data_IF_811437641532
#
_entry.id   IF_811437641532
#
_cell.length_a   1.000
_cell.length_b   1.000
_cell.length_c   1.000
_cell.angle_alpha   90.00
_cell.angle_beta   90.00
_cell.angle_gamma   90.00
#
_symmetry.space_group_name_H-M   'P 1'
#
loop_
_entity.id
_entity.type
_entity.pdbx_description
1 polymer ?
#
# COMPACT_ATOMS: atom_id res chain seq x y z
N UNK A 1 -56.13 5.17 2.41
CA UNK A 1 -55.61 5.78 2.08
C UNK A 1 -53.72 5.53 2.33
N UNK A 2 -53.47 5.71 3.83
CA UNK A 2 -52.66 5.87 4.49
C UNK A 2 -51.83 4.99 4.04
N UNK A 3 -52.53 3.55 4.04
CA UNK A 3 -51.67 1.95 4.39
C UNK A 3 -51.02 1.63 2.90
N UNK A 4 -51.90 1.91 1.59
CA UNK A 4 -51.59 1.88 0.41
C UNK A 4 -50.32 2.71 -0.11
N UNK A 5 -50.39 3.67 0.19
CA UNK A 5 -49.08 5.25 0.06
C UNK A 5 -48.17 4.39 0.83
N UNK A 6 -47.83 3.72 2.13
CA UNK A 6 -47.02 3.63 3.26
C UNK A 6 -46.22 1.99 2.30
N UNK A 7 -47.32 1.09 2.09
CA UNK A 7 -46.76 -0.05 1.12
C UNK A 7 -45.91 0.27 0.05
N UNK A 8 -46.39 1.16 -1.05
CA UNK A 8 -45.62 1.19 -2.00
C UNK A 8 -44.36 2.17 -1.55
N UNK A 9 -44.51 3.41 -0.78
CA UNK A 9 -42.86 3.36 -0.49
C UNK A 9 -42.22 2.53 0.18
N UNK A 10 -42.37 1.45 0.80
CA UNK A 10 -41.83 0.19 1.41
C UNK A 10 -40.91 -0.33 0.21
N UNK A 11 -41.84 -0.76 -0.50
CA UNK A 11 -41.50 -1.41 -1.76
C UNK A 11 -40.52 -0.42 -2.43
N UNK A 12 -40.85 0.99 -2.88
CA UNK A 12 -39.53 1.72 -3.83
C UNK A 12 -38.44 1.88 -2.75
N UNK A 13 -38.56 1.76 -1.49
CA UNK A 13 -37.45 1.83 -0.52
C UNK A 13 -36.40 0.75 -0.97
N UNK A 14 -37.48 -0.41 -0.77
CA UNK A 14 -36.82 -1.83 -0.91
C UNK A 14 -36.12 -1.89 -1.91
N UNK A 15 -36.58 -1.54 -3.47
CA UNK A 15 -36.18 -1.67 -4.60
C UNK A 15 -35.01 -0.60 -4.90
N UNK A 16 -34.80 0.37 -4.23
CA UNK A 16 -33.55 1.63 -4.12
C UNK A 16 -32.36 0.89 -3.19
N UNK A 17 -32.80 0.29 -2.26
CA UNK A 17 -31.98 -0.49 -1.52
C UNK A 17 -30.92 -1.72 -2.38
N UNK A 18 -31.54 -2.66 -2.55
CA UNK A 18 -31.29 -3.18 -3.74
C UNK A 18 -30.31 -3.01 -5.13
N UNK A 19 -31.16 -1.96 -5.72
CA UNK A 19 -30.11 -1.68 -6.28
C UNK A 19 -28.54 -1.05 -6.14
N UNK A 20 -29.06 -0.27 -4.98
CA UNK A 20 -27.81 0.28 -4.82
C UNK A 20 -26.69 -0.68 -4.06
N UNK A 21 -27.00 -1.53 -3.80
CA UNK A 21 -26.43 -2.62 -3.12
C UNK A 21 -25.55 -3.47 -4.29
N UNK A 22 -26.72 -3.48 -5.24
CA UNK A 22 -25.66 -4.14 -7.05
C UNK A 22 -25.00 -3.32 -7.70
N UNK A 23 -25.64 -2.21 -7.26
CA UNK A 23 -24.51 -0.51 -7.87
C UNK A 23 -22.86 -0.60 -7.68
N UNK A 24 -23.16 -0.94 -5.98
CA UNK A 24 -21.79 -0.93 -5.19
C UNK A 24 -21.05 -2.33 -5.22
N UNK A 25 -21.88 -3.06 -5.37
CA UNK A 25 -21.31 -4.64 -5.94
C UNK A 25 -20.10 -4.34 -7.32
N UNK A 26 -21.07 -4.19 -8.27
CA UNK A 26 -20.70 -4.42 -9.50
C UNK A 26 -19.32 -3.31 -9.63
N UNK A 27 -19.56 -1.90 -9.04
CA UNK A 27 -18.52 -1.17 -8.32
C UNK A 27 -17.00 -1.78 -8.49
N UNK A 28 -17.35 -2.05 -7.41
CA UNK A 28 -16.20 -3.06 -6.55
C UNK A 28 -15.92 -4.01 -7.35
N UNK A 29 -16.60 -5.22 -7.83
CA UNK A 29 -16.34 -6.55 -8.60
C UNK A 29 -15.43 -6.14 -10.08
N UNK A 30 -15.73 -4.78 -11.06
CA UNK A 30 -15.19 -4.13 -11.73
C UNK A 30 -13.87 -3.61 -11.04
N UNK A 31 -13.75 -2.72 -10.24
CA UNK A 31 -12.28 -2.75 -9.92
C UNK A 31 -11.28 -3.54 -9.48
N UNK A 32 -12.18 -4.73 -8.96
CA UNK A 32 -11.01 -5.92 -8.78
C UNK A 32 -10.71 -6.76 -10.21
N UNK A 33 -11.40 -6.54 -11.07
CA UNK A 33 -11.06 -6.68 -12.43
C UNK A 33 -9.75 -6.16 -13.08
N UNK A 34 -10.35 -4.78 -12.93
CA UNK A 34 -8.66 -3.64 -13.46
C UNK A 34 -7.52 -4.30 -12.52
N UNK A 35 -7.90 -4.91 -11.25
CA UNK A 35 -6.32 -4.97 -10.27
C UNK A 35 -6.12 -5.88 -10.58
N UNK A 36 -6.89 -7.01 -11.30
CA UNK A 36 -6.41 -8.58 -11.89
C UNK A 36 -5.69 -8.19 -12.75
N UNK A 37 -5.70 -7.16 -14.11
CA UNK A 37 -5.04 -6.99 -15.12
C UNK A 37 -4.09 -6.39 -14.92
N UNK A 38 -3.69 -5.61 -13.90
CA UNK A 38 -2.50 -5.15 -13.82
C UNK A 38 -1.89 -6.12 -12.99
N UNK A 39 -2.09 -6.79 -11.83
CA UNK A 39 -1.18 -7.86 -11.39
C UNK A 39 -0.68 -9.01 -12.41
N UNK A 40 -1.50 -9.07 -13.69
CA UNK A 40 -1.03 -9.78 -14.55
C UNK A 40 0.31 -9.79 -15.38
N UNK A 41 0.27 -8.34 -15.76
CA UNK A 41 1.74 -7.23 -15.79
C UNK A 41 2.75 -7.44 -15.12
N UNK A 42 2.45 -7.61 -13.85
CA UNK A 42 3.30 -7.59 -13.07
C UNK A 42 2.46 -8.01 -11.49
N UNK A 43 3.03 -8.82 -10.93
CA UNK A 43 2.44 -9.21 -9.85
C UNK A 43 3.18 -8.91 -8.23
N UNK A 44 4.29 -8.32 -8.09
CA UNK A 44 4.45 -7.51 -7.67
C UNK A 44 3.78 -6.04 -7.23
N UNK A 45 3.39 -5.53 -8.56
CA UNK A 45 3.06 -4.71 -8.27
C UNK A 45 1.56 -4.34 -8.08
N UNK A 46 0.72 -5.16 -8.47
CA UNK A 46 -0.71 -5.97 -7.67
C UNK A 46 -0.69 -6.32 -6.70
N UNK A 47 0.21 -6.73 -5.81
CA UNK A 47 0.64 -6.61 -4.70
C UNK A 47 0.38 -5.52 -3.75
N UNK A 48 1.71 -4.67 -4.50
CA UNK A 48 2.15 -3.56 -3.97
C UNK A 48 0.79 -2.63 -3.50
N UNK A 49 -0.27 -2.40 -4.77
CA UNK A 49 -1.66 -2.16 -4.56
C UNK A 49 -2.84 -1.95 -3.68
N UNK A 50 -2.83 -3.40 -4.03
CA UNK A 50 -3.49 -3.84 -2.02
C UNK A 50 -3.28 -4.02 -1.02
N UNK A 51 -1.88 -3.70 -1.07
CA UNK A 51 -1.07 -3.50 0.73
C UNK A 51 -1.49 -2.05 0.74
N UNK A 52 -1.01 -1.34 -0.08
CA UNK A 52 -1.34 0.17 -0.09
C UNK A 52 -2.61 0.78 0.60
N UNK A 53 -3.83 -0.38 -0.46
CA UNK A 53 -5.30 0.00 -0.02
C UNK A 53 -5.33 -0.33 1.51
N UNK A 54 -4.65 -1.48 1.81
CA UNK A 54 -5.34 -1.94 2.87
C UNK A 54 -4.58 -1.03 4.37
N UNK A 55 -3.33 -0.37 4.32
CA UNK A 55 -2.69 0.82 4.54
C UNK A 55 -3.84 2.01 4.66
N UNK A 56 -4.50 2.36 3.40
CA UNK A 56 -5.57 3.73 3.34
C UNK A 56 -6.37 3.31 4.32
N UNK A 57 -6.89 2.25 4.39
CA UNK A 57 -8.40 1.94 5.39
C UNK A 57 -7.68 1.84 6.01
N UNK A 58 -6.82 1.37 7.16
CA UNK A 58 -6.37 1.51 8.26
C UNK A 58 -5.80 2.86 9.01
N UNK A 59 -5.60 3.42 7.92
CA UNK A 59 -5.09 5.45 8.02
C UNK A 59 -6.53 5.92 8.42
N UNK A 60 -7.97 5.65 7.00
CA UNK A 60 -8.52 6.45 7.34
C UNK A 60 -9.57 6.07 8.74
N UNK A 61 -9.75 5.25 9.24
CA UNK A 61 -10.41 4.02 10.26
C UNK A 61 -10.19 5.09 11.74
N UNK A 62 -8.51 4.92 11.61
CA UNK A 62 -7.69 5.41 12.66
C UNK A 62 -7.83 7.04 13.18
N UNK A 63 -7.94 7.39 11.84
CA UNK A 63 -7.97 9.22 12.14
C UNK A 63 -9.28 9.12 12.06
N UNK A 64 -10.44 8.72 11.91
CA UNK A 64 -11.72 8.63 12.48
C UNK A 64 -12.96 9.62 11.26
N UNK A 65 -12.08 9.42 10.02
CA UNK A 65 -12.49 9.89 8.64
C UNK A 65 -13.66 9.34 8.43
N UNK A 66 -15.20 9.87 7.59
CA UNK A 66 -16.52 9.41 7.66
C UNK A 66 -15.74 8.20 6.00
N UNK A 67 -17.17 7.16 6.09
CA UNK A 67 -16.89 6.66 5.00
C UNK A 67 -16.67 7.00 3.64
N UNK A 68 -17.41 7.98 3.02
CA UNK A 68 -16.61 8.60 1.76
C UNK A 68 -15.18 8.63 1.43
N UNK A 69 -14.64 9.56 2.45
CA UNK A 69 -13.10 9.57 2.79
C UNK A 69 -12.72 8.74 3.03
N UNK A 70 -12.63 8.00 3.44
CA UNK A 70 -12.35 6.29 4.09
C UNK A 70 -12.60 5.33 2.29
N UNK A 71 -13.78 5.37 1.83
CA UNK A 71 -13.82 4.75 0.45
C UNK A 71 -12.97 5.13 -0.49
N UNK A 72 -13.19 7.18 -0.99
CA UNK A 72 -12.09 7.95 -1.91
C UNK A 72 -11.00 7.08 -1.32
N UNK A 73 -9.93 7.73 -0.24
CA UNK A 73 -8.78 7.03 0.17
C UNK A 73 -8.32 5.73 -0.40
N UNK A 74 -9.27 4.36 0.03
CA UNK A 74 -9.39 3.14 -0.30
C UNK A 74 -8.76 2.99 -2.11
N UNK A 75 -9.72 3.53 -2.36
CA UNK A 75 -9.63 3.46 -3.83
C UNK A 75 -8.83 4.14 -4.57
N UNK A 76 -8.36 5.02 -4.36
CA UNK A 76 -7.16 6.01 -4.78
C UNK A 76 -6.03 5.08 -4.45
N UNK A 77 -5.54 4.85 -3.63
CA UNK A 77 -4.28 3.74 -3.34
C UNK A 77 -4.28 2.50 -3.75
N UNK A 78 -5.52 2.45 -4.19
CA UNK A 78 -5.25 0.83 -4.98
C UNK A 78 -5.19 0.91 -6.51
N UNK A 79 -5.55 2.35 -6.92
CA UNK A 79 -5.30 2.48 -8.35
C UNK A 79 -4.84 3.10 -8.72
N UNK A 80 -3.66 3.86 -7.82
CA UNK A 80 -2.74 4.66 -8.09
C UNK A 80 -1.42 4.44 -9.26
N UNK A 81 -1.30 3.63 -9.32
CA UNK A 81 -0.06 3.09 -10.15
C UNK A 81 -1.02 1.90 -11.33
N UNK A 82 -2.43 2.49 -11.42
CA UNK A 82 -3.18 2.38 -12.69
C UNK A 82 -2.46 2.24 -14.26
N UNK A 83 -1.93 3.80 -14.60
CA UNK A 83 -1.32 4.25 -15.42
C UNK A 83 0.33 3.40 -15.95
N UNK A 84 0.48 2.59 -14.94
CA UNK A 84 1.78 1.73 -15.45
C UNK A 84 1.10 0.57 -16.32
N UNK A 85 0.11 0.15 -16.94
CA UNK A 85 -0.38 -0.46 -17.64
C UNK A 85 0.23 -0.23 -19.03
N UNK A 86 1.07 -0.83 -19.29
CA UNK A 86 1.52 -0.72 -20.38
C UNK A 86 2.66 -0.40 -20.89
N UNK A 87 3.37 0.16 -19.85
CA UNK A 87 4.76 0.21 -19.45
C UNK A 87 5.64 -0.54 -20.21
N UNK A 88 6.74 -0.36 -20.44
CA UNK A 88 7.49 -0.79 -20.81
C UNK A 88 8.33 -1.80 -19.69
N UNK A 89 8.66 -3.03 -19.39
CA UNK A 89 8.81 -4.28 -18.49
C UNK A 89 9.79 -3.63 -17.68
N UNK A 90 11.02 -2.91 -18.26
CA UNK A 90 11.55 -2.58 -16.79
C UNK A 90 11.58 -0.92 -16.36
N UNK A 91 10.42 -0.18 -16.79
CA UNK A 91 9.84 0.83 -15.87
C UNK A 91 8.86 0.51 -14.79
N UNK A 92 7.94 -0.86 -15.11
CA UNK A 92 6.99 -2.01 -14.18
C UNK A 92 8.02 -2.14 -13.35
N UNK A 93 9.14 -3.15 -13.43
CA UNK A 93 10.37 -3.91 -12.41
C UNK A 93 11.17 -3.10 -11.90
N UNK A 94 11.56 -1.85 -12.30
CA UNK A 94 12.65 -1.36 -11.84
C UNK A 94 12.25 -0.36 -11.18
N UNK A 95 13.10 0.29 -10.13
CA UNK A 95 13.44 1.32 -9.17
C UNK A 95 13.43 2.57 -9.71
N UNK A 96 12.50 3.39 -9.56
CA UNK A 96 12.66 4.49 -10.13
C UNK A 96 13.81 5.64 -9.30
N UNK A 97 14.09 5.41 -8.25
CA UNK A 97 15.74 6.03 -8.09
C UNK A 97 17.02 5.71 -9.08
N UNK A 98 16.88 4.69 -9.45
CA UNK A 98 18.00 3.82 -10.42
C UNK A 98 17.46 4.21 -11.90
N UNK A 99 16.49 4.91 -12.25
CA UNK A 99 16.22 4.97 -13.44
C UNK A 99 17.45 6.11 -14.24
N UNK A 100 17.91 6.06 -15.46
CA UNK A 100 18.11 7.06 -16.22
C UNK A 100 17.09 8.12 -16.49
N UNK A 101 17.77 9.07 -17.28
CA UNK A 101 16.87 10.16 -17.38
C UNK A 101 15.65 9.97 -18.23
N UNK A 102 15.80 9.38 -19.56
CA UNK A 102 14.44 8.55 -20.44
C UNK A 102 13.51 7.83 -19.60
N UNK A 103 13.90 7.05 -18.90
CA UNK A 103 12.96 6.08 -17.86
C UNK A 103 12.19 6.90 -16.87
N UNK A 104 13.21 7.52 -16.56
CA UNK A 104 12.57 8.86 -15.38
C UNK A 104 10.98 9.64 -16.15
N UNK A 105 11.44 10.20 -17.31
CA UNK A 105 10.66 10.85 -18.13
C UNK A 105 8.95 9.29 -18.62
N UNK A 106 9.74 8.14 -19.02
CA UNK A 106 8.75 7.55 -19.10
C UNK A 106 7.70 7.23 -17.96
N UNK A 107 7.92 6.91 -16.60
CA UNK A 107 7.90 6.46 -15.33
C UNK A 107 6.69 7.84 -15.09
N UNK A 108 7.24 9.20 -15.12
CA UNK A 108 6.59 10.27 -14.56
C UNK A 108 4.89 10.65 -15.35
N UNK A 109 4.80 9.73 -16.77
CA UNK A 109 4.03 9.55 -17.11
C UNK A 109 2.44 8.69 -16.45
N UNK A 110 2.95 8.04 -15.81
CA UNK A 110 1.99 7.01 -14.94
C UNK A 110 0.89 7.77 -14.37
N UNK A 111 0.80 8.88 -13.63
CA UNK A 111 -0.18 9.62 -13.00
C UNK A 111 -0.88 9.89 -13.42
N UNK A 112 -0.67 10.89 -15.12
CA UNK A 112 -1.11 11.27 -16.14
C UNK A 112 -1.84 10.40 -17.01
N UNK A 113 -1.55 9.10 -17.51
CA UNK A 113 -1.99 8.37 -17.62
C UNK A 113 -3.00 7.31 -17.08
N UNK A 114 -3.16 7.57 -15.64
CA UNK A 114 -4.02 6.94 -14.78
C UNK A 114 -4.83 7.52 -14.52
N UNK A 115 -4.41 8.95 -14.37
CA UNK A 115 -5.64 10.04 -14.43
C UNK A 115 -6.65 9.67 -15.87
N UNK A 116 -6.04 9.60 -17.01
CA UNK A 116 -6.73 9.28 -17.96
C UNK A 116 -8.07 8.52 -17.99
N UNK A 117 -7.01 7.00 -17.59
CA UNK A 117 -7.82 5.97 -17.10
C UNK A 117 -9.44 6.12 -16.66
N UNK A 118 -9.05 6.76 -15.41
CA UNK A 118 -10.09 7.02 -14.40
C UNK A 118 -11.05 7.86 -14.57
N UNK A 119 -10.70 9.28 -15.17
CA UNK A 119 -11.66 10.23 -15.45
C UNK A 119 -12.34 9.84 -16.22
N UNK A 120 -12.70 8.78 -17.28
CA UNK A 120 -13.72 8.34 -17.94
C UNK A 120 -15.26 8.05 -17.65
N UNK A 121 -14.67 7.50 -15.74
CA UNK A 121 -16.25 7.85 -15.22
C UNK A 121 -16.15 8.63 -14.28
N UNK A 122 -17.26 9.83 -14.64
CA UNK A 122 -17.58 10.47 -13.89
C UNK A 122 -17.34 10.84 -12.53
N UNK A 123 -18.04 9.79 -11.67
CA UNK A 123 -18.09 9.54 -10.29
C UNK A 123 -16.61 9.11 -9.44
N UNK A 124 -15.57 9.08 -10.70
CA UNK A 124 -14.26 8.55 -10.17
C UNK A 124 -13.61 9.57 -9.99
N UNK A 125 -14.18 11.04 -10.37
CA UNK A 125 -13.47 12.44 -10.68
C UNK A 125 -12.17 12.78 -8.96
N UNK A 126 -12.99 12.77 -8.16
CA UNK A 126 -12.36 12.44 -6.85
C UNK A 126 -11.22 11.58 -6.73
N UNK A 127 -11.27 10.80 -7.45
CA UNK A 127 -10.16 9.28 -7.06
C UNK A 127 -9.02 9.90 -8.34
N UNK A 128 -9.49 10.27 -9.60
CA UNK A 128 -8.31 10.27 -10.73
C UNK A 128 -6.98 11.82 -10.39
N UNK A 129 -8.00 12.62 -9.50
CA UNK A 129 -7.48 13.95 -8.75
C UNK A 129 -6.26 13.55 -8.02
N UNK A 130 -6.60 12.29 -7.06
CA UNK A 130 -5.75 11.47 -6.28
C UNK A 130 -4.34 10.94 -7.02
N UNK A 131 -4.93 10.30 -7.78
CA UNK A 131 -4.20 9.62 -9.10
C UNK A 131 -3.42 10.31 -9.68
N UNK A 132 -3.55 10.86 -10.17
CA UNK A 132 -2.89 12.44 -10.66
C UNK A 132 -1.68 13.11 -9.69
N UNK A 133 -1.92 13.25 -8.71
CA UNK A 133 -0.76 14.01 -8.00
C UNK A 133 -0.20 12.75 -6.98
N UNK A 134 -0.24 11.94 -6.73
CA UNK A 134 0.49 10.97 -5.48
C UNK A 134 2.44 11.07 -5.45
N UNK A 135 2.50 11.83 -6.83
CA UNK A 135 4.00 11.65 -6.71
C UNK A 135 4.27 13.10 -6.30
N UNK A 136 3.44 14.53 -5.83
CA UNK A 136 3.46 15.58 -5.84
C UNK A 136 4.68 15.48 -4.42
N UNK A 137 5.10 16.20 -3.96
CA UNK A 137 6.07 16.37 -2.84
C UNK A 137 5.63 17.77 -2.11
N UNK A 138 5.16 17.45 -0.74
CA UNK A 138 4.68 19.27 -0.18
C UNK A 138 5.31 19.84 0.07
N UNK A 139 6.62 20.03 -0.55
CA UNK A 139 7.44 21.26 -0.87
C UNK A 139 7.52 21.67 -2.50
N UNK A 140 6.85 21.06 -3.40
CA UNK A 140 6.54 21.33 -4.66
C UNK A 140 7.69 20.94 -5.62
N UNK A 141 8.69 19.87 -5.24
CA UNK A 141 9.73 18.95 -6.51
C UNK A 141 9.01 18.05 -6.42
N UNK A 142 7.64 17.42 -6.39
CA UNK A 142 7.01 16.32 -7.16
C UNK A 142 7.05 16.63 -8.42
N UNK A 143 5.83 15.70 -8.79
CA UNK A 143 5.59 15.48 -10.20
C UNK A 143 4.26 14.92 -10.37
N UNK A 144 3.34 15.28 -11.41
CA UNK A 144 3.14 15.87 -12.61
C UNK A 144 3.68 17.45 -12.84
N UNK A 145 2.29 18.00 -12.38
CA UNK A 145 2.11 19.41 -11.89
C UNK A 145 2.97 20.57 -11.25
N UNK A 146 4.21 19.81 -10.27
CA UNK A 146 5.08 21.03 -9.29
C UNK A 146 4.26 21.41 -8.53
N UNK A 147 2.91 20.88 -7.94
CA UNK A 147 1.95 22.03 -6.71
C UNK A 147 2.54 21.37 -5.03
N UNK A 148 2.48 22.39 -4.69
CA UNK A 148 3.12 22.35 -2.98
C UNK A 148 1.80 22.48 -2.15
N UNK A 149 2.38 21.93 -0.88
CA UNK A 149 1.44 22.19 0.09
C UNK A 149 0.20 21.64 0.33
N UNK A 150 -1.03 22.16 0.71
CA UNK A 150 -2.03 21.92 0.26
C UNK A 150 -2.99 21.99 -0.57
N UNK A 151 -2.55 23.08 -1.64
CA UNK A 151 -2.74 22.58 -2.96
C UNK A 151 -3.00 20.95 -3.64
N UNK A 152 -1.95 20.61 -3.22
CA UNK A 152 -2.07 18.90 -3.25
C UNK A 152 -3.69 18.22 -2.76
N UNK A 153 -4.34 17.39 -3.55
CA UNK A 153 -5.31 16.56 -3.06
C UNK A 153 -5.22 16.07 -1.84
N UNK A 154 -5.95 16.37 -0.62
CA UNK A 154 -5.30 15.35 0.41
C UNK A 154 -5.35 13.85 0.62
N UNK A 155 -6.36 13.11 -0.25
CA UNK A 155 -5.95 11.30 -0.76
C UNK A 155 -4.29 11.61 -1.45
N UNK A 156 -4.10 12.54 -2.26
CA UNK A 156 -2.17 12.02 -2.83
C UNK A 156 -1.82 12.24 -1.46
N UNK A 157 -1.56 13.53 -0.79
CA UNK A 157 -0.38 13.39 0.42
C UNK A 157 -0.57 12.10 1.04
N UNK A 158 -2.01 11.68 1.14
CA UNK A 158 -2.18 10.80 2.04
C UNK A 158 -1.38 9.00 1.51
N UNK A 159 -1.57 8.81 0.27
CA UNK A 159 -1.26 7.58 -0.40
C UNK A 159 0.17 7.96 -0.97
N UNK A 160 0.78 9.13 -0.69
CA UNK A 160 2.58 9.10 -1.02
C UNK A 160 3.09 8.63 -0.24
N UNK A 161 2.40 8.81 1.39
CA UNK A 161 3.60 8.44 2.62
C UNK A 161 2.85 6.93 2.67
N UNK A 162 2.40 6.41 2.31
CA UNK A 162 1.62 4.93 2.31
C UNK A 162 2.62 3.91 1.36
N UNK A 163 2.22 4.53 0.08
CA UNK A 163 3.29 3.75 -0.74
C UNK A 163 4.80 3.95 -0.86
N UNK A 164 5.54 5.14 -0.07
CA UNK A 164 6.68 4.93 0.14
C UNK A 164 7.07 4.06 1.07
N UNK A 165 6.30 3.95 2.14
CA UNK A 165 6.12 2.93 3.49
C UNK A 165 6.17 1.71 3.24
N UNK A 166 5.05 0.79 1.96
CA UNK A 166 4.93 -0.55 1.37
C UNK A 166 6.47 -0.66 0.58
N UNK A 167 6.82 0.44 -0.09
CA UNK A 167 8.34 0.08 -0.84
C UNK A 167 9.29 -0.18 0.08
N UNK A 168 9.44 1.03 0.90
CA UNK A 168 10.58 0.47 2.19
C UNK A 168 10.28 -0.57 2.57
N UNK A 169 9.70 -1.44 2.85
CA UNK A 169 9.30 -2.48 3.54
C UNK A 169 9.68 -3.73 2.74
N UNK A 170 8.71 -3.91 1.40
CA UNK A 170 8.58 -4.95 0.09
C UNK A 170 9.57 -5.16 -0.57
N UNK A 171 9.76 -3.77 -1.11
CA UNK A 171 10.64 -3.66 -2.26
C UNK A 171 12.84 -3.04 -2.14
N UNK A 172 12.55 -2.43 -0.50
CA UNK A 172 13.74 -2.11 0.17
C UNK A 172 14.21 -3.26 1.15
N UNK A 173 13.38 -3.80 1.61
CA UNK A 173 13.14 -4.82 2.51
C UNK A 173 13.54 -4.48 4.11
N UNK A 174 13.31 -2.88 4.15
CA UNK A 174 13.54 -2.36 5.48
C UNK A 174 12.71 -2.57 6.16
N UNK A 175 13.33 -2.73 7.72
CA UNK A 175 12.42 -3.17 8.89
C UNK A 175 11.56 -2.08 9.25
N UNK A 176 10.35 -2.48 9.73
CA UNK A 176 9.30 -1.70 10.43
C UNK A 176 9.77 -0.39 11.26
N UNK A 177 11.31 -0.12 12.15
CA UNK A 177 11.52 0.67 12.76
C UNK A 177 12.70 1.51 11.63
N UNK A 178 13.61 0.83 10.57
CA UNK A 178 14.10 1.81 9.78
C UNK A 178 13.11 2.22 8.31
N UNK A 179 12.08 1.92 8.41
CA UNK A 179 11.10 2.64 7.58
C UNK A 179 10.57 3.74 7.75
N UNK A 180 10.19 3.97 9.13
CA UNK A 180 10.02 4.61 10.25
C UNK A 180 10.43 5.79 10.08
N UNK A 181 12.11 5.31 10.42
CA UNK A 181 13.24 6.20 10.69
C UNK A 181 13.36 6.96 8.72
N UNK A 182 13.27 6.29 7.91
CA UNK A 182 13.56 6.71 6.79
C UNK A 182 12.63 7.23 5.96
N UNK A 183 10.95 7.43 6.90
CA UNK A 183 10.17 8.50 6.14
C UNK A 183 10.44 10.27 7.40
N UNK A 184 10.80 9.99 8.39
CA UNK A 184 10.79 10.87 8.83
C UNK A 184 12.18 11.64 8.47
N UNK A 185 12.94 11.04 7.97
CA UNK A 185 14.27 12.13 7.43
C UNK A 185 13.93 12.67 6.45
N UNK A 186 12.89 12.33 5.70
CA UNK A 186 12.45 12.65 4.17
C UNK A 186 11.01 13.98 4.89
N UNK A 187 10.83 13.92 5.74
CA UNK A 187 9.44 14.47 6.70
C UNK A 187 9.19 16.24 6.01
N UNK A 188 10.47 16.74 5.86
CA UNK A 188 10.23 18.84 5.88
C UNK A 188 10.01 18.60 4.13
N UNK A 189 10.56 17.82 3.41
CA UNK A 189 10.40 17.80 1.92
C UNK A 189 9.15 17.07 1.21
N UNK A 190 9.12 15.82 1.46
CA UNK A 190 8.02 15.12 0.38
C UNK A 190 6.63 14.88 1.15
N UNK A 191 6.97 14.99 2.39
CA UNK A 191 5.38 14.87 3.06
C UNK A 191 4.40 15.85 3.61
N UNK A 192 3.58 15.57 3.46
CA UNK A 192 2.66 16.35 4.72
C UNK A 192 3.01 16.52 6.43
N UNK A 193 3.59 16.96 7.01
CA UNK A 193 3.72 16.75 8.04
C UNK A 193 2.76 16.42 9.29
N UNK A 194 0.86 17.14 8.87
CA UNK A 194 0.39 16.11 9.58
C UNK A 194 -0.56 14.69 9.18
N UNK A 195 -0.34 14.67 8.22
CA UNK A 195 -0.57 13.32 8.01
C UNK A 195 0.57 12.68 8.11
N UNK A 196 1.72 12.57 7.82
CA UNK A 196 2.97 12.08 8.68
C UNK A 196 3.09 11.52 9.74
N UNK A 197 2.59 12.70 10.50
CA UNK A 197 2.38 12.05 12.27
C UNK A 197 1.24 11.98 12.88
N UNK A 198 0.38 11.49 12.00
CA UNK A 198 -0.86 10.65 12.25
C UNK A 198 -0.91 9.22 11.62
N UNK A 199 0.44 9.38 10.49
CA UNK A 199 0.88 7.89 10.17
C UNK A 199 1.98 7.28 11.08
N UNK A 200 2.62 8.01 11.61
CA UNK A 200 3.81 7.74 12.42
C UNK A 200 3.15 7.22 14.02
N UNK A 201 2.08 7.21 14.64
CA UNK A 201 1.56 7.52 15.31
C UNK A 201 1.00 5.71 15.07
N UNK A 202 -0.05 5.54 13.66
CA UNK A 202 -0.18 4.37 13.30
C UNK A 202 0.56 3.54 13.43
N UNK A 203 2.22 3.25 12.85
CA UNK A 203 2.96 2.39 13.25
C UNK A 203 3.20 2.36 14.01
N UNK A 204 3.52 3.58 15.31
CA UNK A 204 4.17 2.85 16.43
C UNK A 204 2.83 1.96 17.14
N UNK A 205 1.69 2.24 17.58
CA UNK A 205 0.57 1.29 17.89
C UNK A 205 0.81 0.48 17.23
N UNK A 206 0.81 -0.41 15.79
CA UNK A 206 1.30 -1.56 15.28
C UNK A 206 2.71 -2.14 15.77
N UNK A 207 3.60 -1.14 16.27
CA UNK A 207 5.14 -1.69 16.52
C UNK A 207 4.96 -2.38 18.02
N UNK A 208 3.83 -1.85 18.82
CA UNK A 208 3.71 -1.78 20.14
C UNK A 208 2.41 -2.98 20.13
N UNK A 209 1.53 -3.24 19.37
CA UNK A 209 0.93 -4.55 19.28
C UNK A 209 1.96 -5.47 18.68
N UNK A 210 3.11 -5.61 17.89
CA UNK A 210 3.56 -6.81 17.39
C UNK A 210 4.49 -7.01 18.36
N UNK A 211 4.80 -5.92 19.29
CA UNK A 211 5.95 -6.56 20.71
C UNK A 211 5.25 -7.08 21.39
N UNK A 212 3.65 -7.12 21.41
CA UNK A 212 2.92 -8.00 22.75
C UNK A 212 2.60 -9.74 21.93
N UNK A 213 2.37 -9.58 20.75
CA UNK A 213 1.89 -10.68 19.79
C UNK A 213 2.74 -11.65 19.44
N UNK A 214 3.87 -12.01 20.18
CA UNK A 214 5.19 -12.62 19.18
C UNK A 214 4.90 -14.13 19.10
N UNK A 215 4.99 -14.85 18.78
CA UNK A 215 5.15 -16.35 18.11
C UNK A 215 6.33 -16.71 18.17
N UNK A 216 6.67 -17.86 18.68
CA UNK A 216 7.97 -19.20 18.22
C UNK A 216 7.35 -19.74 17.42
N UNK A 217 7.98 -19.77 16.32
CA UNK A 217 7.55 -21.29 15.35
C UNK A 217 8.65 -21.29 14.88
N UNK A 218 9.10 -22.78 14.40
CA UNK A 218 10.42 -23.43 13.22
C UNK A 218 10.35 -22.49 12.44
N UNK A 219 11.71 -22.35 11.52
CA UNK A 219 12.08 -21.44 10.58
C UNK A 219 11.68 -22.14 9.54
N UNK A 220 10.81 -23.32 9.53
CA UNK A 220 10.38 -24.24 8.41
C UNK A 220 8.87 -23.63 8.17
N UNK A 221 8.50 -22.95 9.30
CA UNK A 221 6.69 -22.86 9.01
C UNK A 221 7.27 -20.98 8.80
N UNK A 222 8.19 -20.67 8.62
CA UNK A 222 7.88 -19.34 8.13
C UNK A 222 7.84 -19.08 6.73
N UNK A 223 6.67 -17.98 6.97
CA UNK A 223 6.12 -17.61 5.66
C UNK A 223 5.96 -16.00 5.07
N UNK A 224 6.05 -15.56 4.11
CA UNK A 224 6.07 -14.77 3.72
C UNK A 224 5.32 -13.14 4.49
N UNK A 225 5.66 -12.19 4.99
CA UNK A 225 4.77 -11.57 5.53
C UNK A 225 5.08 -11.57 7.07
N UNK A 226 5.81 -12.67 7.28
CA UNK A 226 6.25 -12.82 9.09
C UNK A 226 7.42 -11.63 9.21
N UNK A 227 7.21 -11.50 10.63
CA UNK A 227 8.37 -10.55 10.83
C UNK A 227 8.63 -11.06 12.07
N UNK A 228 10.42 -10.84 11.79
CA UNK A 228 11.05 -11.76 12.21
C UNK A 228 11.35 -11.00 13.95
N UNK A 229 11.80 -11.51 14.99
CA UNK A 229 12.12 -11.00 16.01
C UNK A 229 13.43 -11.74 16.43
N UNK A 230 14.22 -12.86 16.28
CA UNK A 230 15.17 -13.31 16.09
C UNK A 230 15.98 -13.38 15.38
N UNK A 231 17.39 -13.06 15.60
CA UNK A 231 18.49 -13.09 14.51
C UNK A 231 18.74 -14.64 14.31
N UNK A 232 18.46 -14.97 12.81
CA UNK A 232 18.94 -16.33 12.29
C UNK A 232 20.47 -16.78 12.02
N UNK A 233 21.31 -17.16 12.70
CA UNK A 233 22.37 -17.00 12.47
C UNK A 233 22.92 -18.71 12.22
N UNK A 234 24.07 -18.66 11.07
CA UNK A 234 24.81 -20.06 11.01
C UNK A 234 25.52 -20.71 11.81
N UNK A 235 25.61 -21.79 12.05
CA UNK A 235 26.58 -22.55 12.96
C UNK A 235 28.26 -21.96 12.76
N UNK A 236 28.33 -21.29 11.93
CA UNK A 236 29.75 -20.76 12.03
C UNK A 236 29.66 -18.97 12.79
N UNK A 237 28.49 -18.51 13.38
CA UNK A 237 28.67 -17.65 13.93
C UNK A 237 27.57 -16.66 12.44
N UNK A 238 27.98 -16.74 11.52
CA UNK A 238 27.51 -16.11 10.29
C UNK A 238 25.95 -15.83 10.63
N UNK A 239 25.52 -13.85 10.33
CA UNK A 239 24.02 -13.54 10.40
C UNK A 239 23.52 -13.90 9.16
N UNK A 240 23.03 -15.08 9.25
CA UNK A 240 22.09 -15.34 7.67
C UNK A 240 20.49 -14.70 7.64
N UNK A 241 19.53 -14.03 8.40
CA UNK A 241 18.83 -13.00 8.43
C UNK A 241 18.48 -12.33 9.84
N UNK A 242 18.70 -10.85 9.58
CA UNK A 242 18.55 -10.23 11.08
C UNK A 242 17.17 -10.04 11.56
N UNK A 243 16.95 -10.43 12.95
CA UNK A 243 16.14 -9.48 13.73
C UNK A 243 15.55 -8.30 13.10
N UNK A 244 13.80 -8.02 13.00
CA UNK A 244 13.65 -6.75 12.64
C UNK A 244 13.15 -6.80 11.07
N UNK A 245 13.57 -7.92 10.24
CA UNK A 245 13.00 -8.09 8.97
C UNK A 245 11.37 -8.80 8.00
N UNK A 246 10.81 -8.17 7.31
CA UNK A 246 9.89 -9.04 6.88
C UNK A 246 10.22 -10.08 6.05
N UNK A 247 9.86 -11.09 6.34
CA UNK A 247 10.23 -12.40 5.69
C UNK A 247 9.13 -12.02 4.45
N UNK A 248 10.01 -12.51 3.28
CA UNK A 248 9.69 -12.42 1.59
C UNK A 248 10.36 -13.65 0.54
N UNK A 249 9.49 -14.18 0.08
CA UNK A 249 9.92 -15.69 -1.03
C UNK A 249 11.17 -15.61 -1.21
N UNK A 250 12.69 -14.43 -1.10
CA UNK A 250 13.68 -14.44 -1.70
C UNK A 250 14.66 -15.18 -0.22
N UNK A 251 13.92 -14.28 0.93
CA UNK A 251 14.57 -14.96 2.13
C UNK A 251 14.35 -16.29 2.45
N UNK A 252 13.37 -16.46 2.25
CA UNK A 252 12.85 -18.34 2.66
C UNK A 252 13.65 -19.16 1.28
N UNK A 253 14.21 -18.76 0.21
CA UNK A 253 14.72 -19.48 -0.52
C UNK A 253 15.91 -19.72 0.09
N UNK A 254 16.59 -18.83 0.24
CA UNK A 254 17.87 -18.47 0.96
C UNK A 254 18.31 -19.24 2.38
N UNK A 255 16.75 -19.26 3.09
CA UNK A 255 16.96 -19.75 4.27
C UNK A 255 17.30 -21.86 3.79
N UNK A 256 16.29 -21.96 3.16
CA UNK A 256 16.09 -22.96 2.51
C UNK A 256 17.54 -23.70 2.15
N UNK A 257 18.28 -23.16 1.42
CA UNK A 257 19.41 -23.44 1.05
C UNK A 257 20.20 -23.80 2.18
N UNK A 258 20.08 -22.64 2.69
CA UNK A 258 21.20 -23.01 4.02
C UNK A 258 20.62 -23.45 5.78
N UNK A 259 19.51 -24.60 5.67
CA UNK A 259 18.97 -24.89 6.33
C UNK A 259 19.57 -25.82 7.53
N UNK A 260 20.65 -26.73 6.48
CA UNK A 260 21.53 -27.62 7.30
C UNK A 260 22.70 -26.69 8.08
N UNK A 261 22.69 -25.81 8.11
CA UNK A 261 23.94 -24.80 8.58
C UNK A 261 23.78 -23.20 9.08
N UNK A 262 22.58 -23.99 9.59
CA UNK A 262 21.55 -23.07 10.61
C UNK A 262 22.01 -22.99 12.40
N UNK A 263 22.07 -22.93 12.98
CA UNK A 263 22.54 -22.76 14.35
C UNK A 263 21.50 -23.78 14.58
N UNK A 264 21.77 -24.82 15.60
CA UNK A 264 20.96 -25.68 16.29
C UNK A 264 20.12 -24.59 17.47
N UNK A 265 21.23 -23.55 18.09
CA UNK A 265 20.20 -22.52 18.99
C UNK A 265 19.02 -21.54 18.69
N UNK A 266 19.02 -21.75 16.81
CA UNK A 266 17.85 -21.27 16.50
C UNK A 266 16.94 -21.59 15.32
N UNK A 267 16.64 -23.24 15.71
CA UNK A 267 15.51 -23.66 14.86
C UNK A 267 14.29 -23.28 14.94
N UNK A 268 14.14 -22.17 16.08
CA UNK A 268 12.97 -22.10 16.65
C UNK A 268 12.94 -20.55 16.78
N UNK A 269 11.95 -19.14 16.02
CA UNK A 269 12.65 -17.84 15.65
C UNK A 269 11.02 -17.85 16.06
N UNK A 270 11.40 -16.52 17.14
CA UNK A 270 10.42 -15.74 17.33
C UNK A 270 10.19 -14.53 16.29
N UNK A 271 8.40 -14.60 15.88
CA UNK A 271 8.08 -14.04 14.94
C UNK A 271 6.73 -13.51 15.70
N UNK A 272 6.15 -12.05 14.61
CA UNK A 272 5.30 -11.62 14.89
C UNK A 272 4.19 -12.05 13.21
N UNK A 273 3.20 -11.71 13.14
CA UNK A 273 2.39 -12.15 11.76
C UNK A 273 1.09 -11.67 11.91
#
# INVERSE_FOLDING_TARGET
MNNEENSEIEKKLKVLEDVHRATRKNFKDMVQLLIAVVSLSDKFLGGHLKRVAELAREFGLESGYSDDIREMLYYSALLHDIGMVGMPERIITGNPESFNYDDKIIYAKHPLIGEKIISSAYSLKRISEVIRSHHEHFDGTGFPDEIKGEKIPFGARVVCILSDYDSCLFKKGLSLQQTKETLLENSSLKYDPAMLETFSTLIDKKLSNLAKESHIIPIKSLQPGMFLKTDIVLKNGLLLLPKGVLVNSGMLKRLASFYGFIDDRVKRVEVVY
#
